data_IF_725832867214
#
_entry.id   IF_725832867214
#
_cell.length_a   1.000
_cell.length_b   1.000
_cell.length_c   1.000
_cell.angle_alpha   90.00
_cell.angle_beta   90.00
_cell.angle_gamma   90.00
#
_symmetry.space_group_name_H-M   'P 1'
#
loop_
_entity.id
_entity.type
_entity.pdbx_description
1 polymer ?
#
# COMPACT_ATOMS: atom_id res chain seq x y z
N UNK A 1 37.79 6.47 -19.77
CA UNK A 1 37.01 5.35 -20.38
C UNK A 1 35.95 5.14 -19.53
N UNK A 2 35.00 4.69 -19.98
CA UNK A 2 33.57 4.02 -19.64
C UNK A 2 32.83 3.11 -20.44
N UNK A 3 32.37 2.21 -19.47
CA UNK A 3 31.33 1.00 -20.34
C UNK A 3 29.82 1.50 -18.67
N UNK A 4 28.97 1.26 -20.03
CA UNK A 4 28.02 1.21 -18.81
C UNK A 4 26.84 0.42 -19.29
N UNK A 5 26.20 0.02 -18.15
CA UNK A 5 25.54 -1.05 -18.29
C UNK A 5 24.95 -2.09 -19.00
N UNK A 6 26.49 -2.93 -18.45
CA UNK A 6 26.88 -4.10 -19.23
C UNK A 6 25.81 -5.06 -18.41
N UNK A 7 25.29 -6.04 -19.79
CA UNK A 7 24.23 -7.23 -18.43
C UNK A 7 24.63 -8.29 -19.76
N UNK A 8 24.09 -9.32 -19.95
CA UNK A 8 23.99 -10.63 -20.18
C UNK A 8 22.57 -10.86 -20.43
N UNK A 9 21.75 -10.71 -21.55
CA UNK A 9 20.38 -10.42 -21.57
C UNK A 9 20.00 -12.02 -21.77
N UNK A 10 20.13 -13.07 -20.79
CA UNK A 10 20.12 -14.56 -21.04
C UNK A 10 18.87 -14.57 -19.62
N UNK A 11 17.65 -14.83 -20.35
CA UNK A 11 17.09 -15.28 -19.28
C UNK A 11 16.01 -16.94 -18.89
N UNK A 12 15.44 -17.19 -18.17
CA UNK A 12 14.41 -18.13 -17.81
C UNK A 12 13.27 -17.51 -18.54
N UNK A 13 12.41 -18.74 -19.01
CA UNK A 13 10.83 -18.54 -19.48
C UNK A 13 10.57 -17.97 -18.45
N UNK A 14 10.37 -18.28 -17.29
CA UNK A 14 9.75 -17.70 -15.73
C UNK A 14 11.04 -17.46 -15.53
N UNK A 15 11.01 -15.52 -15.08
CA UNK A 15 12.25 -15.44 -14.41
C UNK A 15 12.51 -16.02 -12.82
N UNK A 16 14.03 -16.22 -13.18
CA UNK A 16 14.84 -16.91 -11.46
C UNK A 16 15.56 -16.17 -10.79
N UNK A 17 15.50 -16.20 -9.98
CA UNK A 17 16.56 -15.51 -8.94
C UNK A 17 18.29 -15.61 -9.29
N UNK A 18 18.81 -16.36 -9.87
CA UNK A 18 19.62 -16.62 -10.47
C UNK A 18 19.91 -16.25 -12.18
N UNK A 19 19.20 -15.58 -12.96
CA UNK A 19 19.08 -15.49 -14.09
C UNK A 19 20.11 -14.46 -13.68
N UNK A 20 20.98 -14.18 -15.49
CA UNK A 20 22.48 -13.51 -15.51
C UNK A 20 21.60 -12.36 -16.25
N UNK A 21 20.36 -12.39 -16.59
CA UNK A 21 19.87 -10.86 -17.00
C UNK A 21 19.42 -10.51 -15.88
N UNK A 22 19.40 -10.52 -14.61
CA UNK A 22 18.90 -10.06 -13.33
C UNK A 22 20.81 -8.56 -13.13
N UNK A 23 21.68 -9.45 -13.65
CA UNK A 23 23.48 -8.74 -12.89
C UNK A 23 23.15 -7.29 -14.02
N UNK A 24 23.49 -6.54 -13.41
CA UNK A 24 24.34 -5.39 -14.36
C UNK A 24 25.38 -4.79 -13.51
N UNK A 25 26.54 -4.38 -14.81
CA UNK A 25 28.02 -3.67 -14.06
C UNK A 25 27.68 -2.48 -14.75
N UNK A 26 28.32 -0.92 -14.26
CA UNK A 26 28.95 0.07 -14.99
C UNK A 26 30.15 0.14 -14.13
N UNK A 27 30.97 0.74 -15.24
CA UNK A 27 32.83 1.11 -15.03
C UNK A 27 32.82 2.51 -15.51
N UNK A 28 33.19 3.28 -14.84
CA UNK A 28 34.09 4.75 -15.47
C UNK A 28 35.55 5.02 -14.61
N UNK A 29 36.39 5.17 -15.93
CA UNK A 29 37.34 5.59 -15.20
C UNK A 29 37.93 6.99 -15.95
N UNK A 30 37.99 7.85 -15.04
CA UNK A 30 38.16 9.60 -15.45
C UNK A 30 39.80 9.72 -14.94
N UNK A 31 40.67 9.76 -15.37
CA UNK A 31 42.08 10.86 -15.05
C UNK A 31 42.01 12.51 -16.13
N UNK A 32 42.37 13.53 -14.83
CA UNK A 32 42.58 14.71 -15.22
C UNK A 32 43.95 14.89 -14.54
N UNK A 33 44.76 15.90 -15.49
CA UNK A 33 46.59 15.84 -14.88
C UNK A 33 46.54 17.05 -15.73
N UNK A 34 47.41 17.61 -15.16
CA UNK A 34 47.55 19.59 -15.44
C UNK A 34 49.23 19.66 -15.57
N UNK A 35 49.68 20.09 -16.15
CA UNK A 35 51.12 20.49 -15.88
C UNK A 35 51.14 22.43 -16.12
N UNK A 36 51.72 23.13 -15.73
CA UNK A 36 51.77 24.56 -15.66
C UNK A 36 53.36 25.00 -14.85
N UNK A 37 54.08 25.78 -15.47
CA UNK A 37 55.10 26.35 -14.71
C UNK A 37 55.83 26.20 -13.63
N UNK A 38 54.45 26.43 -12.43
CA UNK A 38 54.26 26.39 -10.69
C UNK A 38 54.24 25.29 -10.15
N UNK A 39 53.47 24.22 -11.18
CA UNK A 39 53.46 23.01 -10.80
C UNK A 39 53.94 21.83 -11.12
N UNK A 40 54.77 20.53 -10.35
CA UNK A 40 55.41 20.04 -11.30
C UNK A 40 54.66 18.63 -11.00
N UNK A 41 53.94 18.60 -10.17
CA UNK A 41 52.82 17.32 -10.93
C UNK A 41 51.02 17.82 -10.23
N UNK A 42 50.06 18.18 -11.41
CA UNK A 42 48.59 17.46 -10.62
C UNK A 42 48.37 17.04 -11.32
N UNK A 43 47.43 15.85 -10.89
CA UNK A 43 46.48 15.03 -11.08
C UNK A 43 45.45 14.46 -10.49
N UNK A 44 44.34 14.46 -11.23
CA UNK A 44 42.90 13.58 -10.57
C UNK A 44 42.68 12.52 -11.07
N UNK A 45 42.30 11.00 -10.42
CA UNK A 45 42.00 10.16 -10.91
C UNK A 45 40.49 9.79 -10.19
N UNK A 46 39.81 9.49 -10.63
CA UNK A 46 38.50 8.84 -10.72
C UNK A 46 37.88 7.58 -11.01
N UNK A 47 37.17 6.72 -10.34
CA UNK A 47 36.77 5.39 -10.29
C UNK A 47 35.53 5.26 -9.73
N UNK A 48 34.78 5.05 -10.91
CA UNK A 48 32.87 5.03 -10.61
C UNK A 48 32.77 3.32 -10.94
N UNK A 49 32.56 2.86 -10.01
CA UNK A 49 31.82 1.11 -10.28
C UNK A 49 30.42 1.07 -9.77
N UNK A 50 29.51 0.65 -10.39
CA UNK A 50 28.39 -0.03 -10.37
C UNK A 50 28.18 -1.29 -10.43
N UNK A 51 27.42 -1.62 -9.31
CA UNK A 51 27.06 -3.30 -9.54
C UNK A 51 25.24 -3.40 -9.14
N UNK A 52 24.20 -3.75 -9.92
CA UNK A 52 23.03 -3.91 -9.95
C UNK A 52 22.39 -5.18 -10.18
N UNK A 53 21.60 -5.48 -9.46
CA UNK A 53 21.38 -6.99 -8.95
C UNK A 53 19.65 -6.44 -9.40
N UNK A 54 18.74 -6.99 -9.82
CA UNK A 54 17.28 -6.43 -10.30
C UNK A 54 16.57 -7.69 -10.40
N UNK A 55 15.76 -8.80 -9.43
CA UNK A 55 14.92 -9.88 -10.27
C UNK A 55 13.84 -9.45 -9.24
N UNK A 56 12.65 -9.46 -10.55
CA UNK A 56 11.62 -8.98 -10.52
C UNK A 56 10.60 -10.01 -10.90
N UNK A 57 9.67 -10.82 -10.74
CA UNK A 57 9.00 -11.63 -10.53
C UNK A 57 6.82 -11.20 -10.57
N UNK A 58 5.99 -12.49 -11.16
CA UNK A 58 5.03 -12.39 -10.87
C UNK A 58 4.19 -13.85 -10.28
N UNK A 59 4.93 -14.20 -9.22
CA UNK A 59 4.97 -14.92 -8.72
C UNK A 59 3.29 -15.83 -8.57
N UNK A 60 2.88 -16.99 -9.23
CA UNK A 60 1.67 -17.58 -9.04
C UNK A 60 1.34 -18.11 -7.58
N UNK A 61 0.11 -17.36 -7.11
CA UNK A 61 0.23 -17.92 -5.70
C UNK A 61 -0.61 -19.90 -5.69
N UNK A 62 0.03 -20.10 -4.61
CA UNK A 62 -0.73 -21.56 -4.14
C UNK A 62 -1.75 -21.32 -3.83
N UNK A 63 -3.12 -21.58 -4.69
CA UNK A 63 -4.11 -21.61 -3.41
C UNK A 63 -4.99 -23.19 -3.55
N UNK A 64 -4.44 -23.32 -2.21
CA UNK A 64 -5.27 -25.06 -2.05
C UNK A 64 -6.71 -25.24 -1.70
N UNK A 65 -7.44 -24.44 -1.42
CA UNK A 65 -9.08 -24.60 -1.02
C UNK A 65 -9.97 -23.94 -2.56
N UNK A 66 -9.16 -23.13 -3.52
CA UNK A 66 -9.66 -23.13 -4.86
C UNK A 66 -10.56 -23.88 -5.22
N UNK A 67 -10.51 -25.39 -5.61
CA UNK A 67 -11.51 -25.97 -6.02
C UNK A 67 -11.87 -27.14 -5.06
N UNK A 68 -11.84 -27.02 -3.92
CA UNK A 68 -12.78 -27.43 -3.38
C UNK A 68 -14.10 -27.12 -2.98
N UNK A 69 -15.02 -28.49 -3.08
CA UNK A 69 -16.45 -28.24 -2.91
C UNK A 69 -16.89 -28.44 -1.53
N UNK A 70 -15.88 -29.00 -0.64
CA UNK A 70 -16.08 -28.76 1.00
C UNK A 70 -15.96 -27.52 1.85
N UNK A 71 -15.00 -26.50 1.54
CA UNK A 71 -14.65 -25.53 2.02
C UNK A 71 -16.30 -23.96 0.79
N UNK A 72 -16.95 -23.88 2.11
CA UNK A 72 -17.84 -22.58 1.40
C UNK A 72 -17.33 -20.94 1.71
N UNK A 73 -16.66 -21.10 2.64
CA UNK A 73 -16.44 -19.82 3.03
C UNK A 73 -14.97 -18.85 1.41
N UNK A 74 -15.66 -17.83 1.23
CA UNK A 74 -14.98 -17.52 0.37
C UNK A 74 -13.95 -16.96 0.63
N UNK A 75 -13.09 -16.27 1.68
CA UNK A 75 -11.64 -16.26 2.47
C UNK A 75 -10.98 -17.17 2.03
N UNK A 76 -11.39 -18.29 2.55
CA UNK A 76 -10.24 -19.90 2.68
C UNK A 76 -10.43 -20.22 1.05
N UNK A 77 -11.24 -20.60 0.20
CA UNK A 77 -10.95 -20.90 -1.29
C UNK A 77 -10.30 -19.15 -1.98
N UNK A 78 -10.26 -18.18 -1.74
CA UNK A 78 -9.33 -16.93 -2.05
C UNK A 78 -8.48 -17.27 -1.86
N UNK A 79 -8.11 -17.45 -0.65
CA UNK A 79 -6.34 -18.08 -0.08
C UNK A 79 -5.29 -18.38 -0.98
N UNK A 80 -4.27 -17.35 -1.60
CA UNK A 80 -2.91 -17.63 -2.19
C UNK A 80 -1.47 -17.14 -1.54
N UNK A 81 -1.08 -18.36 -0.92
CA UNK A 81 0.03 -18.03 -0.72
C UNK A 81 1.35 -17.89 -1.54
N UNK A 82 2.08 -16.97 -2.04
CA UNK A 82 2.84 -16.78 -2.50
C UNK A 82 4.92 -16.91 -1.69
N UNK A 83 5.34 -18.09 -2.60
CA UNK A 83 6.27 -18.47 -2.08
C UNK A 83 7.87 -17.36 -2.51
N UNK A 84 7.52 -16.69 -3.28
CA UNK A 84 8.64 -15.77 -4.11
C UNK A 84 8.50 -14.29 -3.51
N UNK A 85 9.37 -13.49 -3.41
CA UNK A 85 9.41 -12.04 -3.47
C UNK A 85 9.16 -11.70 -4.67
N UNK A 86 7.93 -10.32 -4.88
CA UNK A 86 7.45 -10.05 -6.09
C UNK A 86 8.90 -8.95 -6.81
N UNK A 87 10.09 -8.35 -6.23
CA UNK A 87 11.35 -7.74 -5.98
C UNK A 87 11.97 -8.34 -5.18
N UNK A 88 13.62 -8.51 -5.75
CA UNK A 88 14.23 -8.05 -4.96
C UNK A 88 15.63 -7.70 -5.92
N UNK A 89 15.59 -6.14 -5.63
CA UNK A 89 17.06 -5.19 -5.88
C UNK A 89 17.96 -4.88 -4.95
N UNK A 90 19.30 -5.05 -5.46
CA UNK A 90 20.56 -4.57 -4.81
C UNK A 90 21.34 -3.70 -5.76
N UNK A 91 21.93 -3.01 -5.01
CA UNK A 91 22.63 -1.70 -5.90
C UNK A 91 24.44 -1.69 -4.62
N UNK A 92 25.37 -1.66 -5.63
CA UNK A 92 26.41 -1.63 -5.08
C UNK A 92 27.03 -0.41 -5.92
N UNK A 93 27.47 0.98 -5.25
CA UNK A 93 28.41 1.65 -5.95
C UNK A 93 29.40 1.75 -5.24
N UNK A 94 30.43 2.10 -6.06
CA UNK A 94 31.40 2.09 -5.46
C UNK A 94 32.27 3.70 -6.43
N UNK A 95 33.24 4.18 -4.91
CA UNK A 95 33.03 5.85 -5.67
C UNK A 95 34.53 5.97 -5.19
N UNK A 96 35.71 5.73 -6.20
CA UNK A 96 36.99 6.52 -5.61
C UNK A 96 37.43 7.55 -6.04
N UNK A 97 38.08 8.38 -5.47
CA UNK A 97 38.67 9.34 -5.62
C UNK A 97 39.84 10.01 -5.27
N UNK A 98 40.93 10.08 -6.24
CA UNK A 98 41.90 10.45 -5.56
C UNK A 98 42.68 11.36 -6.47
N UNK A 99 43.39 12.90 -6.06
CA UNK A 99 43.85 14.15 -6.60
C UNK A 99 45.00 14.11 -5.65
N UNK A 100 46.38 15.02 -6.38
CA UNK A 100 47.45 14.75 -5.99
C UNK A 100 48.09 16.14 -6.89
N UNK A 101 48.44 17.18 -5.86
CA UNK A 101 49.12 18.32 -6.45
C UNK A 101 50.61 18.56 -5.50
N UNK A 102 51.40 18.68 -6.70
CA UNK A 102 52.90 19.32 -5.93
C UNK A 102 53.25 20.28 -6.62
N UNK A 103 54.14 21.32 -5.84
CA UNK A 103 54.43 22.66 -6.47
C UNK A 103 55.91 22.36 -6.50
N UNK A 104 56.33 23.29 -7.66
CA UNK A 104 57.65 23.69 -8.20
C UNK A 104 58.52 24.23 -6.95
N UNK A 105 59.66 24.04 -6.98
CA UNK A 105 60.47 25.00 -6.15
C UNK A 105 60.97 25.91 -7.31
N UNK A 106 60.57 27.25 -7.19
CA UNK A 106 61.10 28.26 -8.04
C UNK A 106 62.38 28.95 -7.72
N UNK A 107 62.66 28.95 -6.89
CA UNK A 107 63.64 29.51 -5.65
C UNK A 107 65.04 28.32 -6.24
N UNK A 108 64.54 27.12 -6.50
CA UNK A 108 65.48 26.16 -5.64
C UNK A 108 66.24 26.48 -4.47
N UNK A 109 65.87 27.42 -3.90
CA UNK A 109 66.03 27.24 -2.33
C UNK A 109 65.81 25.89 -1.31
N UNK A 110 64.80 25.22 -1.22
CA UNK A 110 64.77 24.18 -0.62
C UNK A 110 65.60 22.55 -0.51
N UNK A 111 65.34 22.13 -0.13
CA UNK A 111 66.19 20.76 -0.13
C UNK A 111 64.62 19.72 -0.03
N UNK A 112 64.47 20.06 -0.86
CA UNK A 112 63.09 19.23 -1.56
C UNK A 112 63.25 17.89 -1.93
N UNK A 113 62.87 16.80 -1.59
CA UNK A 113 62.92 15.11 -2.11
C UNK A 113 61.52 14.96 -2.93
N UNK A 114 61.29 14.83 -4.35
CA UNK A 114 60.24 14.90 -4.85
C UNK A 114 59.60 13.88 -4.49
N UNK A 115 60.49 12.76 -3.72
CA UNK A 115 59.68 11.22 -3.73
C UNK A 115 59.60 11.15 -2.16
N UNK A 116 59.70 12.35 -1.46
CA UNK A 116 59.23 12.49 -0.18
C UNK A 116 57.71 12.97 0.07
N UNK A 117 56.80 11.89 0.64
CA UNK A 117 55.81 11.48 0.87
C UNK A 117 55.41 12.97 1.79
N UNK A 118 56.59 13.82 3.00
CA UNK A 118 55.94 14.55 3.58
C UNK A 118 56.81 15.93 3.16
N UNK A 119 56.94 15.86 2.08
CA UNK A 119 57.18 17.25 1.54
C UNK A 119 56.56 18.55 1.23
N UNK A 120 56.49 19.54 1.82
CA UNK A 120 55.59 20.48 2.01
C UNK A 120 55.11 21.50 1.10
N UNK A 121 55.95 20.93 -0.34
CA UNK A 121 55.08 21.50 -1.91
C UNK A 121 53.78 20.01 -2.06
N UNK A 122 54.13 19.55 -1.23
CA UNK A 122 53.13 18.42 -1.78
C UNK A 122 51.72 17.88 -0.52
N UNK A 123 50.83 18.03 -1.64
CA UNK A 123 49.58 17.81 -1.18
C UNK A 123 48.42 16.74 -2.15
N UNK A 124 47.93 15.97 -1.22
CA UNK A 124 46.77 14.90 -1.56
C UNK A 124 45.73 14.69 -0.88
N UNK A 125 44.78 14.30 -1.54
CA UNK A 125 43.27 14.04 -1.13
C UNK A 125 42.95 12.85 -1.76
N UNK A 126 41.92 11.95 -0.88
CA UNK A 126 41.60 10.67 -1.34
C UNK A 126 40.21 10.37 -0.52
N UNK A 127 39.17 9.98 -1.28
CA UNK A 127 38.20 9.84 -0.94
C UNK A 127 37.86 8.00 -1.58
N UNK A 128 37.55 7.21 -1.06
CA UNK A 128 37.06 6.02 -0.93
C UNK A 128 35.82 5.30 -0.26
N UNK A 129 34.22 5.66 -1.12
CA UNK A 129 33.41 5.30 -0.81
C UNK A 129 32.51 3.99 -1.39
N UNK A 130 32.05 3.06 -0.65
CA UNK A 130 30.70 2.20 -0.89
C UNK A 130 29.69 2.51 -0.83
N UNK A 131 28.62 2.71 -1.34
CA UNK A 131 27.12 2.62 -1.02
C UNK A 131 26.18 1.02 -1.51
N UNK A 132 25.58 0.99 -0.48
CA UNK A 132 24.82 -0.64 -0.57
C UNK A 132 23.31 0.04 -0.59
N UNK A 133 22.72 -0.40 -1.74
CA UNK A 133 21.14 -0.38 -1.16
C UNK A 133 20.20 -1.53 -1.75
N UNK A 134 19.43 -1.76 -0.90
CA UNK A 134 18.43 -3.15 -1.26
C UNK A 134 17.02 -2.95 -1.02
N UNK A 135 16.14 -3.19 -2.06
CA UNK A 135 14.70 -3.29 -2.27
C UNK A 135 13.92 -4.46 -1.90
N UNK A 136 13.85 -5.07 -0.94
CA UNK A 136 12.78 -6.69 -1.52
C UNK A 136 11.49 -6.08 -0.45
N UNK A 137 10.69 -6.41 -1.83
CA UNK A 137 9.22 -6.31 -1.91
C UNK A 137 8.45 -8.10 -2.02
N UNK A 138 7.88 -8.17 -0.84
CA UNK A 138 7.12 -9.71 -0.75
C UNK A 138 5.89 -9.60 -0.66
N UNK A 139 4.96 -9.94 -1.42
CA UNK A 139 3.58 -9.62 -1.08
C UNK A 139 3.37 -11.40 -0.66
N UNK A 140 3.36 -12.12 0.40
CA UNK A 140 2.89 -13.27 0.71
C UNK A 140 1.49 -13.54 0.76
N UNK A 141 0.91 -12.97 0.57
CA UNK A 141 -0.69 -13.07 -0.05
C UNK A 141 -0.94 -12.04 -0.33
N UNK A 142 -2.84 -12.09 -1.36
CA UNK A 142 -3.17 -11.00 -2.16
C UNK A 142 -3.09 -9.86 -0.80
N UNK A 143 -3.52 -10.04 0.64
CA UNK A 143 -3.91 -8.86 1.00
C UNK A 143 -2.36 -8.63 2.42
N UNK A 144 -1.48 -9.19 2.01
CA UNK A 144 -0.58 -9.18 3.32
C UNK A 144 1.10 -9.00 2.73
N UNK A 145 1.42 -8.10 2.70
CA UNK A 145 2.65 -7.64 1.53
C UNK A 145 3.62 -6.77 2.75
N UNK A 146 4.97 -7.04 2.47
CA UNK A 146 6.31 -6.45 3.24
C UNK A 146 6.87 -5.99 2.52
N UNK A 147 7.35 -4.82 2.53
CA UNK A 147 8.54 -4.15 1.89
C UNK A 147 9.61 -3.90 2.89
N UNK A 148 11.13 -4.45 2.35
CA UNK A 148 12.37 -3.70 3.26
C UNK A 148 13.16 -3.48 2.20
N UNK A 149 13.22 -2.15 2.67
CA UNK A 149 14.28 -0.97 1.79
C UNK A 149 15.51 -1.07 3.05
N UNK A 150 16.93 -1.18 2.49
CA UNK A 150 17.71 -0.77 3.09
C UNK A 150 19.03 0.27 2.31
N UNK A 151 19.59 1.26 2.75
CA UNK A 151 20.57 1.75 2.45
C UNK A 151 21.51 2.24 3.09
N UNK A 152 22.69 1.51 3.01
CA UNK A 152 24.39 1.56 4.01
C UNK A 152 25.62 2.36 3.06
N UNK A 153 25.47 3.23 3.74
CA UNK A 153 27.00 3.84 3.06
C UNK A 153 28.44 3.95 3.92
N UNK A 154 29.22 3.33 3.65
CA UNK A 154 30.53 3.46 4.00
C UNK A 154 31.62 3.97 3.28
N UNK A 155 32.88 4.02 3.81
CA UNK A 155 33.89 4.07 3.48
C UNK A 155 35.34 3.39 3.83
N UNK A 156 35.76 2.92 2.83
CA UNK A 156 37.05 2.16 2.80
C UNK A 156 38.44 2.70 3.54
N UNK A 157 38.45 2.47 4.80
CA UNK A 157 39.86 3.61 5.08
C UNK A 157 40.86 3.29 4.52
N UNK A 158 41.61 4.10 4.13
CA UNK A 158 43.07 3.73 3.40
C UNK A 158 44.23 4.96 4.50
N UNK A 159 45.06 4.54 3.98
CA UNK A 159 46.52 5.21 4.96
C UNK A 159 46.53 6.01 5.19
N UNK A 160 46.80 6.70 6.68
CA UNK A 160 46.72 7.95 7.62
C UNK A 160 47.66 8.25 6.59
N UNK A 161 48.00 9.57 6.22
CA UNK A 161 48.85 11.02 5.89
C UNK A 161 50.14 10.05 4.83
N UNK A 162 49.26 9.44 4.20
CA UNK A 162 50.36 8.67 2.84
C UNK A 162 49.73 8.97 1.49
N UNK A 163 50.29 9.16 0.60
CA UNK A 163 50.06 9.43 -0.80
C UNK A 163 49.49 7.79 -2.00
N UNK A 164 48.93 7.70 -2.81
CA UNK A 164 48.49 6.44 -3.15
C UNK A 164 49.42 6.86 -4.82
N UNK A 165 50.33 6.39 -4.98
CA UNK A 165 51.07 6.78 -5.97
C UNK A 165 52.05 5.49 -6.49
N UNK A 166 52.39 4.67 -6.76
CA UNK A 166 53.07 3.89 -7.60
C UNK A 166 54.15 3.99 -8.08
N UNK A 167 54.03 5.38 -8.72
CA UNK A 167 55.57 6.12 -9.86
C UNK A 167 56.42 6.32 -8.60
N UNK A 168 56.18 6.98 -7.67
CA UNK A 168 56.19 8.34 -7.04
C UNK A 168 56.78 8.08 -5.75
N UNK A 169 55.87 6.80 -4.88
CA UNK A 169 55.70 6.17 -3.57
C UNK A 169 55.41 4.94 -3.94
N UNK A 170 56.66 3.97 -3.89
CA UNK A 170 56.43 2.48 -4.20
C UNK A 170 55.90 2.15 -2.68
N UNK A 171 56.53 2.63 -1.71
CA UNK A 171 56.95 1.50 -0.21
C UNK A 171 55.05 2.11 0.42
N UNK A 172 54.51 3.58 -0.17
CA UNK A 172 53.56 4.14 0.62
C UNK A 172 52.19 3.34 -0.35
N UNK A 173 52.53 2.96 -1.16
CA UNK A 173 51.75 2.34 -2.69
C UNK A 173 51.47 0.76 -1.86
N UNK A 174 52.47 0.15 -1.34
CA UNK A 174 52.36 -1.45 -1.36
C UNK A 174 51.65 -1.48 0.57
N UNK A 175 51.91 -0.92 1.17
CA UNK A 175 50.96 -0.19 2.48
C UNK A 175 49.82 -0.18 2.17
N UNK A 176 49.40 0.94 1.40
CA UNK A 176 48.13 0.93 0.79
C UNK A 176 47.21 -0.05 0.60
N UNK A 177 47.94 -1.06 -0.13
CA UNK A 177 47.31 -2.02 -0.64
C UNK A 177 47.01 -3.27 1.06
N UNK A 178 47.59 -3.26 1.73
CA UNK A 178 47.50 -4.05 2.49
C UNK A 178 46.37 -3.30 3.46
N UNK A 179 46.28 -1.84 3.75
CA UNK A 179 45.01 -1.54 4.54
C UNK A 179 43.97 -1.65 3.96
N UNK A 180 43.95 -1.11 2.39
CA UNK A 180 42.64 -1.40 1.53
C UNK A 180 42.12 -2.76 1.45
N UNK A 181 43.11 -3.68 1.28
CA UNK A 181 42.91 -4.99 1.39
C UNK A 181 41.80 -5.54 2.83
N UNK A 182 42.55 -5.09 3.99
CA UNK A 182 42.41 -5.08 5.02
C UNK A 182 40.68 -4.17 5.31
N UNK A 183 40.42 -3.10 4.53
CA UNK A 183 39.47 -2.20 5.24
C UNK A 183 38.00 -2.95 3.57
N UNK A 184 38.45 -3.38 2.89
CA UNK A 184 37.38 -4.10 1.92
C UNK A 184 36.75 -5.60 2.68
N UNK A 185 37.94 -6.33 3.17
CA UNK A 185 37.56 -7.58 3.73
C UNK A 185 36.67 -7.41 5.20
N UNK A 186 36.68 -6.17 5.60
CA UNK A 186 35.83 -5.93 7.11
C UNK A 186 34.74 -5.35 6.32
N UNK A 187 34.12 -5.14 5.00
CA UNK A 187 33.55 -4.10 4.26
C UNK A 187 33.24 -2.57 4.73
N UNK A 188 34.72 -2.05 5.08
CA UNK A 188 34.66 -0.65 5.57
C UNK A 188 34.37 -0.03 6.80
N UNK A 189 34.37 1.04 6.91
CA UNK A 189 33.85 1.68 8.00
C UNK A 189 32.43 2.65 7.78
N UNK A 190 31.33 2.12 8.70
CA UNK A 190 30.15 2.97 7.59
C UNK A 190 30.05 4.01 8.43
N UNK A 191 29.59 4.61 6.95
CA UNK A 191 29.01 6.18 8.00
C UNK A 191 27.34 6.51 8.44
N UNK A 192 26.71 6.04 7.66
CA UNK A 192 25.33 6.01 8.08
C UNK A 192 24.67 4.51 7.38
N UNK A 193 23.53 4.26 8.39
CA UNK A 193 22.63 3.39 7.91
C UNK A 193 21.57 3.72 7.89
N UNK A 194 20.04 3.48 6.73
CA UNK A 194 19.15 3.76 6.88
C UNK A 194 17.81 2.60 6.41
N UNK A 195 17.30 2.23 7.09
CA UNK A 195 15.94 1.17 6.85
C UNK A 195 14.72 1.43 7.08
N UNK A 196 13.73 0.76 5.80
CA UNK A 196 12.61 1.47 5.88
C UNK A 196 11.88 0.29 5.86
N UNK A 197 10.87 -0.78 7.14
CA UNK A 197 9.75 -1.65 6.67
C UNK A 197 8.72 -1.33 7.16
N UNK A 198 8.28 -1.65 5.95
CA UNK A 198 6.52 -1.71 5.30
C UNK A 198 5.71 -2.77 5.76
N UNK A 199 5.34 -3.31 6.74
CA UNK A 199 3.99 -4.49 6.29
C UNK A 199 2.52 -3.83 6.00
N UNK A 200 2.01 -4.29 5.26
CA UNK A 200 0.49 -4.01 5.26
C UNK A 200 -0.25 -4.86 4.90
N UNK A 201 -1.58 -5.03 5.67
CA UNK A 201 -2.28 -6.13 6.11
C UNK A 201 -3.92 -5.53 5.61
N UNK A 202 -4.52 -6.03 4.62
CA UNK A 202 -5.52 -5.33 4.14
C UNK A 202 -6.55 -6.62 4.72
N UNK A 203 -7.17 -6.93 5.86
CA UNK A 203 -7.80 -8.28 6.90
C UNK A 203 -8.86 -7.98 6.14
N UNK A 204 -8.87 -9.75 5.50
CA UNK A 204 -10.25 -9.78 4.40
C UNK A 204 -11.34 -10.33 5.00
N UNK A 205 -11.60 -9.20 6.37
CA UNK A 205 -12.81 -9.40 7.11
C UNK A 205 -14.31 -9.44 6.00
N UNK A 206 -14.33 -8.39 4.79
CA UNK A 206 -15.11 -8.12 4.00
C UNK A 206 -15.98 -9.47 2.99
N UNK A 207 -14.54 -10.31 3.37
CA UNK A 207 -14.91 -12.09 2.58
C UNK A 207 -15.84 -12.62 4.05
N UNK A 208 -16.51 -12.09 5.21
CA UNK A 208 -17.06 -13.31 5.85
C UNK A 208 -18.57 -12.77 5.67
N UNK A 209 -19.31 -13.86 5.32
CA UNK A 209 -20.89 -12.99 5.65
C UNK A 209 -21.53 -12.31 6.70
N UNK A 210 -22.17 -11.37 5.95
CA UNK A 210 -22.84 -10.56 7.16
C UNK A 210 -21.63 -9.46 7.41
N UNK A 211 -20.34 -9.39 7.52
CA UNK A 211 -19.29 -8.83 7.55
C UNK A 211 -18.74 -8.12 6.48
N UNK A 212 -19.45 -8.10 5.33
CA UNK A 212 -19.31 -7.32 3.57
C UNK A 212 -19.16 -6.01 3.95
N UNK A 213 -19.74 -5.13 4.80
CA UNK A 213 -19.79 -3.85 5.15
C UNK A 213 -18.43 -3.00 5.58
N UNK A 214 -17.84 -3.82 6.69
CA UNK A 214 -16.75 -3.43 7.24
C UNK A 214 -15.38 -4.18 6.45
N UNK A 215 -14.61 -2.96 6.20
CA UNK A 215 -13.23 -2.84 5.67
C UNK A 215 -12.30 -2.37 6.52
N UNK A 216 -11.29 -3.71 7.43
CA UNK A 216 -9.90 -3.07 8.12
C UNK A 216 -8.45 -3.12 7.31
N UNK A 217 -8.08 -2.07 7.39
CA UNK A 217 -6.67 -2.24 6.90
C UNK A 217 -5.36 -1.76 7.84
N UNK A 218 -4.28 -2.61 8.30
CA UNK A 218 -3.65 -2.48 9.27
C UNK A 218 -2.30 -2.10 8.18
N UNK A 219 -1.63 -1.39 8.54
CA UNK A 219 -0.54 -0.85 8.33
C UNK A 219 0.82 -0.65 8.92
N UNK A 220 2.20 -1.15 9.69
CA UNK A 220 3.06 -0.73 10.18
C UNK A 220 4.30 -0.70 9.42
N UNK A 221 4.79 0.87 9.64
CA UNK A 221 5.79 1.24 9.25
C UNK A 221 6.89 1.37 10.15
N UNK A 222 8.21 0.87 10.25
CA UNK A 222 9.60 0.77 11.25
C UNK A 222 10.64 1.16 10.24
N UNK A 223 10.75 2.57 10.92
CA UNK A 223 12.11 3.26 10.37
C UNK A 223 13.59 3.13 11.58
N UNK A 224 14.37 2.67 10.87
CA UNK A 224 15.93 2.74 11.29
C UNK A 224 16.99 3.36 10.91
N UNK A 225 17.66 4.20 11.51
CA UNK A 225 18.94 4.80 11.20
C UNK A 225 20.14 4.60 12.36
N UNK A 226 21.12 4.60 11.93
CA UNK A 226 22.65 4.82 12.57
C UNK A 226 23.25 5.62 11.54
N UNK A 227 24.17 6.73 12.30
CA UNK A 227 24.55 7.60 11.81
C UNK A 227 26.50 7.14 12.86
N UNK A 228 27.13 7.51 12.35
CA UNK A 228 28.48 7.59 12.71
C UNK A 228 28.67 8.69 13.62
N UNK A 229 28.79 8.74 14.89
CA UNK A 229 29.82 9.93 15.58
C UNK A 229 31.02 10.52 15.02
N UNK A 230 30.81 11.93 15.30
CA UNK A 230 32.35 12.41 14.64
C UNK A 230 33.67 12.22 15.80
N UNK A 231 34.88 11.83 14.95
CA UNK A 231 35.41 11.49 16.04
C UNK A 231 36.73 12.44 15.62
N UNK A 232 36.95 13.07 17.17
CA UNK A 232 38.00 14.27 17.07
C UNK A 232 39.44 13.64 17.67
N UNK A 233 40.55 14.23 17.17
CA UNK A 233 41.76 14.09 16.90
C UNK A 233 42.12 14.20 18.67
N UNK A 234 41.97 12.89 19.30
CA UNK A 234 42.07 13.45 20.83
C UNK A 234 41.45 12.16 21.54
N UNK A 235 41.12 10.66 20.97
CA UNK A 235 40.79 9.80 21.85
C UNK A 235 39.23 9.63 22.19
N UNK A 236 38.35 10.84 22.49
CA UNK A 236 37.25 11.53 22.54
C UNK A 236 36.35 11.45 21.60
N UNK A 237 35.70 9.86 21.39
CA UNK A 237 34.72 9.45 20.68
C UNK A 237 33.30 10.05 20.82
N UNK A 238 32.50 10.47 20.40
CA UNK A 238 30.72 11.05 20.59
C UNK A 238 29.86 10.08 21.20
N UNK A 239 30.37 8.95 20.04
CA UNK A 239 29.83 7.58 20.29
C UNK A 239 28.90 7.75 18.72
N UNK A 240 28.32 6.92 18.39
CA UNK A 240 27.40 6.69 17.37
C UNK A 240 25.79 7.56 17.76
N UNK A 241 24.73 7.66 16.86
CA UNK A 241 23.19 8.08 17.04
C UNK A 241 22.34 7.12 16.56
N UNK A 242 21.97 5.88 16.87
CA UNK A 242 20.83 5.26 16.60
C UNK A 242 19.46 5.76 17.04
N UNK A 243 18.54 6.19 15.73
CA UNK A 243 16.79 6.27 15.67
C UNK A 243 16.21 5.45 15.04
N UNK A 244 15.14 5.41 15.95
CA UNK A 244 13.63 4.55 15.40
C UNK A 244 12.62 5.09 15.60
N UNK A 245 11.71 4.46 14.50
CA UNK A 245 10.43 5.29 14.30
C UNK A 245 9.63 3.82 13.74
N UNK A 246 8.71 3.79 15.10
CA UNK A 246 7.87 2.28 14.93
C UNK A 246 6.44 3.41 14.89
N UNK A 247 5.38 3.27 13.16
CA UNK A 247 4.39 2.99 13.50
C UNK A 247 3.38 2.32 13.41
N UNK A 248 1.98 2.36 13.76
CA UNK A 248 1.19 1.75 13.61
C UNK A 248 -0.29 2.68 13.04
N UNK A 249 -0.70 2.15 12.18
CA UNK A 249 -1.58 2.77 11.37
C UNK A 249 -3.33 1.24 11.26
N UNK A 250 -4.05 2.04 12.05
CA UNK A 250 -5.43 0.81 11.36
C UNK A 250 -6.53 1.77 10.90
N UNK A 251 -6.63 1.33 9.82
CA UNK A 251 -7.95 2.30 9.16
C UNK A 251 -8.91 1.02 9.02
N UNK A 252 -10.55 1.31 10.05
CA UNK A 252 -11.71 0.97 9.72
C UNK A 252 -12.61 1.66 9.09
N UNK A 253 -13.09 1.41 8.25
CA UNK A 253 -14.42 1.44 7.00
C UNK A 253 -15.54 0.53 7.45
N UNK A 254 -16.82 1.49 7.92
CA UNK A 254 -17.89 0.07 7.72
C UNK A 254 -19.19 1.35 6.55
N UNK A 255 -19.36 0.86 5.58
CA UNK A 255 -20.13 1.14 4.79
C UNK A 255 -21.62 0.42 5.07
N UNK A 256 -22.54 0.61 5.82
CA UNK A 256 -24.02 0.66 6.53
C UNK A 256 -24.61 0.66 5.32
N UNK A 257 -24.69 1.02 4.33
CA UNK A 257 -25.48 0.77 2.85
C UNK A 257 -25.05 -0.22 2.54
N UNK A 258 -23.93 -1.26 2.21
CA UNK A 258 -23.74 -2.56 2.01
C UNK A 258 -24.82 -3.48 2.86
N UNK A 259 -25.00 -3.07 4.27
CA UNK A 259 -25.51 -3.97 5.34
C UNK A 259 -26.65 -4.02 5.09
N UNK A 260 -27.69 -2.43 5.01
CA UNK A 260 -28.84 -2.12 4.95
C UNK A 260 -29.28 -3.08 3.47
N UNK A 261 -28.87 -2.74 2.21
CA UNK A 261 -29.16 -3.74 1.34
C UNK A 261 -28.93 -4.78 1.64
N UNK A 262 -28.89 -5.61 2.50
CA UNK A 262 -28.92 -7.18 2.77
C UNK A 262 -30.10 -7.24 2.64
N UNK A 263 -30.59 -6.68 3.60
CA UNK A 263 -32.18 -6.50 4.27
C UNK A 263 -33.19 -6.27 2.65
N UNK A 264 -33.73 -6.93 2.75
CA UNK A 264 -34.67 -6.69 1.58
C UNK A 264 -35.79 -5.47 1.90
N UNK A 265 -36.02 -5.55 3.06
CA UNK A 265 -37.06 -4.15 3.67
C UNK A 265 -35.99 -3.02 4.05
N UNK A 266 -35.11 -3.14 4.60
CA UNK A 266 -34.42 -2.00 4.51
C UNK A 266 -33.89 -1.70 2.87
N UNK A 267 -33.35 -2.43 2.46
CA UNK A 267 -32.98 -1.95 0.97
C UNK A 267 -34.26 -1.22 0.31
N UNK A 268 -35.82 -1.53 0.18
CA UNK A 268 -36.56 -1.32 -0.46
C UNK A 268 -37.02 0.21 -0.14
N UNK A 269 -36.57 0.49 1.45
CA UNK A 269 -36.62 2.44 1.94
C UNK A 269 -35.50 2.80 1.44
N UNK A 270 -33.97 2.33 1.70
CA UNK A 270 -33.11 3.02 0.64
C UNK A 270 -33.33 3.50 -0.95
N UNK A 271 -33.99 2.06 -1.62
CA UNK A 271 -34.13 2.58 -2.57
C UNK A 271 -35.21 3.61 -3.36
N UNK A 272 -36.13 3.74 -2.29
CA UNK A 272 -37.07 4.49 -2.26
C UNK A 272 -36.46 6.32 -1.69
N UNK A 273 -35.85 6.36 -1.11
CA UNK A 273 -34.86 7.38 -0.78
C UNK A 273 -33.54 8.04 -1.45
N UNK A 274 -33.29 6.72 -2.24
CA UNK A 274 -31.91 7.08 -2.70
C UNK A 274 -32.58 8.51 -3.98
N UNK A 275 -31.96 9.31 -4.34
CA UNK A 275 -31.53 10.31 -5.25
C UNK A 275 -31.58 9.97 -6.73
N UNK A 276 -31.32 8.55 -6.99
CA UNK A 276 -31.55 8.30 -8.38
C UNK A 276 -33.02 8.48 -8.74
N UNK A 277 -33.08 9.47 -9.65
CA UNK A 277 -33.90 9.73 -10.22
C UNK A 277 -35.20 8.51 -10.51
N UNK A 278 -35.57 8.22 -10.22
CA UNK A 278 -36.96 7.37 -10.17
C UNK A 278 -37.36 7.76 -12.25
N UNK A 279 -36.04 6.80 -12.98
CA UNK A 279 -36.84 6.72 -14.41
C UNK A 279 -38.12 6.64 -14.54
N UNK A 280 -38.84 7.96 -15.10
CA UNK A 280 -40.26 8.27 -15.31
C UNK A 280 -40.70 7.51 -15.79
N UNK A 281 -41.66 6.55 -14.28
CA UNK A 281 -42.64 5.31 -14.51
C UNK A 281 -43.29 6.23 -15.31
N UNK A 282 -43.66 5.97 -16.54
CA UNK A 282 -45.17 6.87 -16.88
C UNK A 282 -46.30 7.64 -16.40
N UNK A 283 -46.69 8.51 -15.57
CA UNK A 283 -47.80 8.98 -14.73
C UNK A 283 -48.55 7.99 -15.41
N UNK A 284 -49.16 7.16 -14.31
CA UNK A 284 -50.22 6.09 -14.32
C UNK A 284 -51.43 6.96 -14.11
N UNK A 285 -51.96 6.27 -15.53
CA UNK A 285 -53.20 6.85 -16.19
C UNK A 285 -54.52 5.84 -15.54
N UNK A 286 -55.26 5.97 -14.57
CA UNK A 286 -56.53 5.48 -14.13
C UNK A 286 -57.20 4.66 -15.39
N UNK A 287 -57.30 3.28 -15.19
CA UNK A 287 -58.44 3.22 -16.29
C UNK A 287 -59.42 3.10 -15.71
N UNK A 288 -60.42 3.24 -15.93
CA UNK A 288 -62.14 3.39 -15.49
C UNK A 288 -63.09 2.09 -16.26
N UNK A 289 -63.89 1.91 -15.72
CA UNK A 289 -65.11 0.72 -16.27
C UNK A 289 -66.47 0.91 -15.59
N UNK A 290 -67.13 1.85 -16.31
CA UNK A 290 -68.25 1.49 -16.23
C UNK A 290 -69.50 0.56 -16.68
N UNK A 291 -70.38 0.21 -15.88
CA UNK A 291 -71.49 -0.92 -16.64
C UNK A 291 -72.72 -1.02 -15.87
N UNK A 292 -74.07 -0.59 -16.51
CA UNK A 292 -75.60 -0.70 -15.93
C UNK A 292 -75.54 -2.64 -15.76
N UNK A 293 -76.29 -2.72 -14.25
CA UNK A 293 -76.81 -3.85 -14.33
C UNK A 293 -78.16 -3.53 -13.70
N UNK A 294 -78.93 -4.79 -13.86
CA UNK A 294 -79.85 -5.08 -12.55
C UNK A 294 -79.51 -5.88 -12.19
N UNK A 295 -80.02 -5.93 -10.52
CA UNK A 295 -79.27 -6.48 -8.89
C UNK A 295 -80.91 -6.87 -9.08
N UNK A 296 -81.00 -8.27 -8.68
CA UNK A 296 -82.36 -9.41 -8.29
C UNK A 296 -82.00 -9.87 -7.25
N UNK A 297 -82.71 -10.39 -6.28
CA UNK A 297 -82.24 -10.69 -4.95
C UNK A 297 -81.89 -11.97 -4.99
N UNK A 298 -82.12 -12.91 -5.38
CA UNK A 298 -81.90 -14.44 -5.74
C UNK A 298 -80.40 -14.58 -6.37
N UNK A 299 -80.01 -13.60 -7.34
CA UNK A 299 -79.06 -13.91 -8.16
C UNK A 299 -77.79 -13.16 -8.21
N UNK A 300 -76.44 -13.10 -8.04
CA UNK A 300 -75.32 -13.28 -7.96
C UNK A 300 -74.62 -12.66 -9.40
N UNK A 301 -74.71 -11.25 -9.56
CA UNK A 301 -74.21 -10.66 -10.42
C UNK A 301 -72.79 -10.37 -11.54
N UNK A 302 -71.72 -11.22 -11.86
CA UNK A 302 -70.76 -11.51 -12.40
C UNK A 302 -69.94 -10.19 -13.18
N UNK A 303 -69.67 -9.37 -12.96
CA UNK A 303 -69.12 -8.18 -13.98
C UNK A 303 -67.54 -8.36 -14.08
N UNK A 304 -67.08 -9.00 -16.01
CA UNK A 304 -65.81 -8.77 -16.09
C UNK A 304 -65.35 -7.39 -16.85
N UNK A 305 -64.80 -6.91 -15.69
CA UNK A 305 -64.23 -5.27 -16.19
C UNK A 305 -62.95 -5.33 -17.18
N UNK A 306 -62.19 -6.42 -16.96
CA UNK A 306 -60.61 -6.45 -18.20
C UNK A 306 -59.51 -5.71 -17.64
N UNK A 307 -59.81 -4.93 -16.72
CA UNK A 307 -59.00 -3.65 -16.08
C UNK A 307 -57.52 -4.72 -15.85
N UNK A 308 -57.29 -5.95 -15.89
CA UNK A 308 -56.20 -6.30 -15.04
C UNK A 308 -55.40 -5.79 -14.04
N UNK A 309 -56.18 -5.46 -12.91
CA UNK A 309 -55.47 -4.89 -11.63
C UNK A 309 -55.28 -5.64 -10.61
N UNK A 310 -54.89 -5.64 -9.78
CA UNK A 310 -55.13 -6.01 -7.92
C UNK A 310 -55.46 -5.37 -7.42
N UNK A 311 -55.59 -3.76 -7.67
CA UNK A 311 -55.97 -2.77 -6.85
C UNK A 311 -57.09 -1.62 -7.36
N UNK A 312 -58.39 -1.71 -6.96
CA UNK A 312 -59.29 -0.86 -7.55
C UNK A 312 -60.08 -0.68 -7.10
N UNK A 313 -61.10 0.48 -6.70
CA UNK A 313 -61.63 1.23 -5.99
C UNK A 313 -63.09 0.51 -6.76
N UNK A 314 -64.64 0.48 -5.94
CA UNK A 314 -65.65 0.01 -6.65
C UNK A 314 -66.39 0.90 -5.80
N UNK A 315 -67.11 1.82 -6.87
CA UNK A 315 -68.30 2.37 -6.26
C UNK A 315 -70.15 2.10 -7.75
N UNK A 316 -71.04 2.21 -6.42
CA UNK A 316 -71.70 1.88 -7.13
C UNK A 316 -73.19 2.62 -7.09
N UNK A 317 -73.48 3.47 -8.21
CA UNK A 317 -74.71 4.73 -8.11
C UNK A 317 -75.68 3.50 -8.82
N UNK A 318 -77.01 4.61 -8.34
CA UNK A 318 -78.58 4.30 -8.98
C UNK A 318 -78.87 5.10 -9.63
N UNK A 319 -80.03 5.11 -10.82
CA UNK A 319 -80.29 5.77 -11.39
C UNK A 319 -80.30 7.26 -11.50
N UNK A 320 -80.50 7.91 -10.39
CA UNK A 320 -80.83 8.97 -9.47
C UNK A 320 -78.84 9.79 -8.97
N UNK A 321 -77.95 8.99 -9.61
CA UNK A 321 -76.80 9.00 -8.88
C UNK A 321 -76.55 9.34 -7.89
N UNK A 322 -77.49 8.25 -7.16
CA UNK A 322 -76.76 8.11 -5.69
C UNK A 322 -76.02 6.77 -5.15
N UNK A 323 -75.60 7.39 -4.45
CA UNK A 323 -74.59 6.43 -4.12
C UNK A 323 -74.81 5.43 -3.22
N UNK A 324 -74.69 3.65 -3.91
CA UNK A 324 -75.00 2.58 -3.23
C UNK A 324 -74.05 1.58 -2.38
N UNK A 325 -74.20 1.32 -1.16
CA UNK A 325 -73.22 0.71 -0.24
C UNK A 325 -73.84 -0.86 -1.09
N UNK A 326 -73.26 -1.19 -2.06
CA UNK A 326 -73.53 -3.03 -2.33
C UNK A 326 -72.53 -4.06 -1.95
N UNK A 327 -72.48 -5.46 -1.63
CA UNK A 327 -71.48 -6.12 -1.32
C UNK A 327 -70.84 -6.69 -2.33
N UNK A 328 -69.48 -6.81 -2.68
CA UNK A 328 -69.24 -7.29 -3.64
C UNK A 328 -67.78 -8.33 -3.02
N UNK A 329 -67.39 -9.23 -4.03
CA UNK A 329 -66.12 -9.82 -3.91
C UNK A 329 -65.08 -10.12 -5.24
N UNK A 330 -64.05 -9.70 -5.16
CA UNK A 330 -63.45 -9.58 -6.01
C UNK A 330 -62.83 -10.96 -6.21
N UNK A 331 -63.13 -11.38 -7.40
CA UNK A 331 -62.96 -12.92 -7.83
C UNK A 331 -61.69 -13.18 -8.38
N UNK A 332 -61.34 -12.15 -9.61
CA UNK A 332 -59.86 -12.25 -9.87
C UNK A 332 -59.58 -10.66 -10.09
N UNK A 333 -57.96 -10.34 -10.90
CA UNK A 333 -58.02 -9.00 -11.39
C UNK A 333 -59.07 -8.81 -12.62
N UNK A 334 -59.66 -9.24 -13.30
CA UNK A 334 -60.69 -8.95 -14.00
C UNK A 334 -62.04 -9.15 -14.09
N UNK A 335 -62.28 -9.52 -12.97
CA UNK A 335 -63.90 -10.29 -12.34
C UNK A 335 -64.52 -9.82 -11.31
N UNK A 336 -65.30 -8.88 -10.94
CA UNK A 336 -66.09 -8.69 -9.27
C UNK A 336 -67.56 -9.47 -9.53
N UNK A 337 -67.66 -10.35 -8.51
CA UNK A 337 -68.96 -10.70 -8.45
C UNK A 337 -69.88 -9.35 -7.01
N UNK A 338 -71.12 -9.36 -7.65
CA UNK A 338 -72.13 -8.36 -6.61
C UNK A 338 -72.79 -9.02 -6.01
N UNK A 339 -72.78 -9.41 -4.99
CA UNK A 339 -74.24 -10.21 -4.42
C UNK A 339 -75.23 -9.60 -4.38
N UNK A 340 -76.64 -10.01 -4.67
CA UNK A 340 -78.07 -9.84 -4.83
C UNK A 340 -78.12 -10.24 -3.24
N UNK A 341 -78.98 -8.88 -2.81
CA UNK A 341 -79.39 -8.62 -1.64
C UNK A 341 -80.51 -7.46 -1.41
N UNK A 342 -80.87 -7.26 -2.64
CA UNK A 342 -82.03 -6.22 -2.82
C UNK A 342 -82.25 -5.97 -4.47
N UNK A 343 -83.69 -6.28 -4.89
CA UNK A 343 -84.40 -5.51 -6.30
C UNK A 343 -83.92 -4.49 -6.58
N UNK A 344 -83.00 -3.54 -6.92
CA UNK A 344 -82.73 -2.53 -7.81
C UNK A 344 -82.25 -2.44 -9.54
N UNK A 345 -83.26 -1.65 -9.80
CA UNK A 345 -83.19 -1.61 -11.65
C UNK A 345 -82.18 -0.43 -11.92
N UNK A 346 -81.29 -0.69 -12.94
CA UNK A 346 -80.34 0.47 -13.33
C UNK A 346 -79.11 0.58 -12.26
N UNK A 347 -78.45 -0.24 -12.01
CA UNK A 347 -77.17 -0.14 -10.71
C UNK A 347 -76.64 0.17 -11.62
N UNK A 348 -75.97 1.68 -11.85
CA UNK A 348 -74.17 1.64 -12.13
C UNK A 348 -72.95 1.69 -11.52
N UNK A 349 -72.25 0.77 -12.24
CA UNK A 349 -70.91 0.27 -11.30
C UNK A 349 -70.16 1.04 -11.83
N UNK A 350 -69.13 2.12 -11.40
CA UNK A 350 -67.87 2.54 -11.87
C UNK A 350 -66.56 1.90 -10.97
N UNK A 351 -65.57 1.68 -11.85
CA UNK A 351 -64.13 0.80 -11.41
C UNK A 351 -63.47 1.36 -11.42
N UNK A 352 -62.30 2.05 -10.96
CA UNK A 352 -61.39 2.77 -11.47
C UNK A 352 -60.20 2.20 -10.56
N UNK A 353 -58.97 1.36 -11.50
CA UNK A 353 -58.04 1.52 -11.18
C UNK A 353 -57.12 1.78 -10.44
N UNK A 354 -56.48 2.14 -9.34
CA UNK A 354 -55.45 2.68 -8.47
C UNK A 354 -53.97 2.28 -9.00
N UNK A 355 -53.17 2.99 -9.07
CA UNK A 355 -51.93 2.99 -8.70
C UNK A 355 -51.41 1.59 -8.19
N UNK A 356 -50.72 0.41 -8.37
CA UNK A 356 -50.04 -0.45 -7.40
C UNK A 356 -49.54 0.30 -6.60
N UNK A 357 -48.76 1.01 -6.56
CA UNK A 357 -47.61 1.55 -6.02
C UNK A 357 -48.03 3.21 -4.69
N UNK A 358 -49.37 3.18 -5.11
CA UNK A 358 -49.85 4.15 -3.95
C UNK A 358 -49.74 3.53 -2.31
N UNK A 359 -48.78 3.53 -1.65
CA UNK A 359 -48.78 4.00 -0.52
C UNK A 359 -49.34 4.48 0.22
N UNK A 360 -49.67 3.79 1.54
CA UNK A 360 -50.37 4.08 2.90
C UNK A 360 -49.94 5.27 3.62
N UNK A 361 -50.31 6.13 4.32
CA UNK A 361 -49.85 7.03 4.98
C UNK A 361 -48.70 6.09 6.30
N UNK A 362 -49.80 5.17 6.37
CA UNK A 362 -48.79 4.40 7.71
C UNK A 362 -47.40 3.72 7.45
N UNK A 363 -47.40 3.24 6.07
CA UNK A 363 -45.61 2.90 5.15
C UNK A 363 -45.21 4.09 4.62
N UNK A 364 -45.68 5.18 4.66
CA UNK A 364 -44.31 6.47 4.13
C UNK A 364 -43.92 6.45 5.71
N UNK A 365 -44.85 6.68 7.18
CA UNK A 365 -44.40 7.38 8.24
C UNK A 365 -43.09 6.18 8.49
N UNK A 366 -43.42 4.53 8.42
CA UNK A 366 -42.93 3.58 8.89
C UNK A 366 -41.68 3.39 7.99
N UNK A 367 -41.78 3.87 6.73
CA UNK A 367 -40.33 4.55 6.13
C UNK A 367 -40.01 5.15 6.16
N UNK A 368 -39.99 6.44 6.24
CA UNK A 368 -39.55 7.54 7.33
C UNK A 368 -38.69 7.81 8.26
N UNK A 369 -39.31 6.99 9.76
CA UNK A 369 -39.06 6.24 10.46
C UNK A 369 -37.58 5.35 11.20
N UNK A 370 -38.05 4.31 9.72
CA UNK A 370 -36.64 3.40 9.04
C UNK A 370 -35.57 4.54 8.62
N UNK A 371 -35.76 5.04 7.99
CA UNK A 371 -34.86 5.97 6.86
C UNK A 371 -33.43 7.37 8.22
N UNK A 372 -34.89 7.37 9.37
CA UNK A 372 -33.85 8.03 10.63
C UNK A 372 -33.16 6.86 10.93
N UNK A 373 -33.55 5.86 11.48
CA UNK A 373 -32.10 4.77 11.79
C UNK A 373 -30.97 3.98 10.68
N UNK A 374 -31.38 4.14 9.51
CA UNK A 374 -30.10 4.35 8.59
C UNK A 374 -29.73 5.48 8.13
N UNK A 375 -29.91 6.84 8.90
CA UNK A 375 -29.08 8.10 8.67
C UNK A 375 -27.43 7.57 8.74
N UNK A 376 -26.90 6.54 9.34
CA UNK A 376 -25.45 6.86 9.85
C UNK A 376 -25.01 5.71 8.45
N UNK A 377 -24.47 6.03 7.11
CA UNK A 377 -24.32 5.43 6.12
C UNK A 377 -23.04 5.15 5.79
N UNK A 378 -21.91 5.78 6.55
CA UNK A 378 -20.91 5.51 6.40
C UNK A 378 -20.03 6.11 7.63
N UNK A 379 -19.34 5.10 8.31
CA UNK A 379 -18.28 5.29 9.64
C UNK A 379 -17.06 4.91 8.98
N UNK A 380 -15.81 5.78 9.44
CA UNK A 380 -14.56 5.66 9.27
C UNK A 380 -14.25 5.99 10.54
N UNK A 381 -13.11 5.11 10.89
CA UNK A 381 -12.05 5.38 12.11
C UNK A 381 -10.63 4.83 11.82
N UNK A 382 -9.93 6.09 11.95
CA UNK A 382 -8.45 5.68 11.96
C UNK A 382 -7.58 5.68 13.20
N UNK A 383 -7.03 4.95 13.74
CA UNK A 383 -6.31 4.63 14.64
C UNK A 383 -4.87 4.82 14.27
N UNK A 384 -3.85 5.82 14.71
CA UNK A 384 -2.38 6.23 14.28
C UNK A 384 -1.77 6.12 15.64
N UNK A 385 -0.70 5.13 15.99
CA UNK A 385 0.18 5.54 17.16
C UNK A 385 1.80 5.60 16.27
N UNK A 386 2.39 6.01 16.96
CA UNK A 386 3.75 6.53 16.13
C UNK A 386 4.87 6.87 17.78
N UNK A 387 6.06 5.84 17.74
CA UNK A 387 6.14 5.97 18.47
C UNK A 387 7.98 6.35 18.24
N UNK A 388 8.91 7.05 18.62
CA UNK A 388 10.20 7.36 18.20
C UNK A 388 11.03 7.45 19.35
N UNK A 389 12.48 6.30 19.12
CA UNK A 389 12.89 6.22 20.28
C UNK A 389 14.30 6.56 19.82
N UNK A 390 15.22 7.71 19.99
CA UNK A 390 16.76 8.18 19.80
C UNK A 390 17.65 7.61 20.75
N UNK A 391 18.70 7.31 20.60
CA UNK A 391 19.87 7.01 21.56
C UNK A 391 21.21 7.41 20.94
N UNK A 392 21.71 8.85 21.29
CA UNK A 392 22.90 9.10 21.10
C UNK A 392 24.22 8.54 21.68
N UNK A 393 25.25 8.46 21.68
CA UNK A 393 26.20 8.14 22.16
C UNK A 393 26.73 6.36 21.91
N UNK A 394 25.81 5.52 20.98
CA UNK A 394 26.42 4.22 20.69
C UNK A 394 27.25 3.90 20.36
N UNK A 395 27.79 2.90 21.33
CA UNK A 395 29.10 2.57 20.69
C UNK A 395 29.64 1.68 19.56
N UNK A 396 28.21 0.72 19.34
CA UNK A 396 28.71 -0.12 17.87
C UNK A 396 28.64 0.38 16.56
N UNK A 397 29.36 -0.24 15.56
CA UNK A 397 29.40 0.14 14.51
C UNK A 397 27.93 -0.45 13.50
N UNK A 398 27.29 0.01 13.08
CA UNK A 398 26.30 -0.38 12.11
C UNK A 398 26.88 -1.42 10.93
N UNK A 399 27.06 -2.42 11.01
CA UNK A 399 28.07 -3.38 10.06
C UNK A 399 27.10 -3.86 8.95
N UNK A 400 26.32 -4.70 9.03
CA UNK A 400 25.46 -5.53 8.25
C UNK A 400 23.61 -5.49 8.93
N UNK A 401 22.96 -5.04 7.75
CA UNK A 401 21.46 -4.45 8.12
C UNK A 401 21.54 -3.13 9.30
N UNK A 402 22.64 -2.41 9.71
CA UNK A 402 22.89 -1.77 10.77
C UNK A 402 22.94 -2.10 11.77
N UNK A 403 23.48 -3.43 12.01
CA UNK A 403 23.81 -4.12 13.51
C UNK A 403 24.84 -4.81 13.58
N UNK A 404 25.86 -4.28 14.88
CA UNK A 404 26.97 -4.96 14.98
C UNK A 404 26.80 -6.52 15.72
N UNK A 405 27.93 -6.98 15.46
CA UNK A 405 27.56 -8.64 16.53
C UNK A 405 28.43 -8.57 17.42
N UNK A 406 27.93 -8.15 18.97
CA UNK A 406 28.79 -7.97 20.18
C UNK A 406 28.33 -9.73 21.18
N UNK A 407 29.20 -9.93 21.46
CA UNK A 407 29.01 -11.69 22.00
C UNK A 407 28.05 -12.25 21.60
N UNK A 408 27.75 -12.72 20.18
CA UNK A 408 27.34 -13.26 19.95
C UNK A 408 25.95 -12.95 19.61
N UNK A 409 25.39 -11.58 20.10
CA UNK A 409 23.74 -10.84 20.21
C UNK A 409 23.98 -9.93 19.17
N UNK A 410 23.10 -9.61 18.35
CA UNK A 410 22.71 -8.38 17.61
C UNK A 410 22.37 -7.27 18.28
N UNK A 411 23.00 -6.03 18.01
CA UNK A 411 23.22 -4.82 19.17
C UNK A 411 23.16 -3.78 17.77
N UNK A 412 21.94 -2.92 18.11
CA UNK A 412 21.02 -2.64 18.74
C UNK A 412 20.27 -3.90 19.32
N UNK A 413 19.86 -5.02 17.78
CA UNK A 413 18.83 -5.82 18.02
C UNK A 413 17.64 -5.82 16.82
N UNK A 414 17.68 -6.48 16.78
CA UNK A 414 16.21 -6.95 15.25
C UNK A 414 14.74 -6.11 15.33
N UNK A 415 14.53 -6.08 17.02
CA UNK A 415 13.26 -5.82 17.30
C UNK A 415 13.57 -4.09 17.70
N UNK A 416 14.79 -3.99 17.91
CA UNK A 416 15.07 -2.56 17.73
C UNK A 416 15.03 -1.72 16.37
N UNK A 417 15.45 -2.76 15.17
CA UNK A 417 16.03 -1.88 14.22
C UNK A 417 14.05 -2.19 13.19
N UNK A 418 13.00 -3.17 13.67
CA UNK A 418 11.83 -2.88 13.81
C UNK A 418 10.93 -2.58 14.15
N UNK A 419 11.51 -1.66 15.34
CA UNK A 419 10.26 -0.74 15.94
C UNK A 419 9.49 -1.53 16.86
N UNK A 420 10.00 -2.17 17.61
CA UNK A 420 8.91 -2.36 18.65
C UNK A 420 9.47 -2.27 19.87
N UNK A 421 8.79 -0.91 20.09
CA UNK A 421 9.07 -0.57 21.45
C UNK A 421 8.52 -1.45 22.87
N UNK A 422 10.10 -1.32 23.76
CA UNK A 422 10.49 -1.71 25.02
C UNK A 422 10.65 -0.81 25.60
N UNK A 423 10.17 -0.53 27.17
CA UNK A 423 10.95 0.87 27.91
C UNK A 423 12.18 0.20 28.21
N UNK A 424 12.95 -1.16 28.20
CA UNK A 424 14.16 -1.50 28.20
C UNK A 424 15.02 -1.33 27.50
N UNK A 425 15.13 -0.58 26.71
CA UNK A 425 15.85 -0.23 25.77
C UNK A 425 16.96 0.71 26.38
N UNK A 426 16.24 1.92 27.15
CA UNK A 426 16.92 2.79 27.70
C UNK A 426 18.01 2.55 29.18
N UNK A 427 17.41 1.02 29.98
CA UNK A 427 18.07 0.21 30.50
C UNK A 427 19.37 -0.43 29.97
N UNK A 428 19.38 -0.71 28.64
CA UNK A 428 19.94 -2.33 28.46
C UNK A 428 21.64 -0.74 27.19
N UNK A 429 20.82 0.65 26.73
CA UNK A 429 21.83 1.20 26.11
C UNK A 429 22.97 1.57 27.13
#
# INVERSE_FOLDING_TARGET
>A
FNVTNMKVDIKSKTPKIWDPSNFSASFAYTKNQLLDPETDRDFAKSYIAQFNYNYSTSPRGWEPFKDSKKVKLKLLKEFALRYEPTLLAMSINLNRYYAETQLRDLTGAMIVDNYDPTNSLFSFSKDFTWSRNMDLKYDMTKNLKFSLTTATNSRYDETKFKPVNRKFFPDEYEEWKDTIRQSVAGGGRPLDYQQTFTAQWDVPINKIPYLEFLTVKGQYNAMYTWATGVTYDGDASMGNTITNLAQWQVDGQANFETLYNKFPYLKKVNLRFSGKKRTRRGKFTPRTFSQEFNLTDTADVVIKHRLNSDKMTISFVDADSVPLKLRYKKSDKNTIIVKGNKNINKIKVNIETIDPNTETAGELAAASITRFFMLIRRLQVSYKESSTVTIPGFQYGGKFFGQSIFEKTMTPGLDFSFGVPQESYLEKA
#
